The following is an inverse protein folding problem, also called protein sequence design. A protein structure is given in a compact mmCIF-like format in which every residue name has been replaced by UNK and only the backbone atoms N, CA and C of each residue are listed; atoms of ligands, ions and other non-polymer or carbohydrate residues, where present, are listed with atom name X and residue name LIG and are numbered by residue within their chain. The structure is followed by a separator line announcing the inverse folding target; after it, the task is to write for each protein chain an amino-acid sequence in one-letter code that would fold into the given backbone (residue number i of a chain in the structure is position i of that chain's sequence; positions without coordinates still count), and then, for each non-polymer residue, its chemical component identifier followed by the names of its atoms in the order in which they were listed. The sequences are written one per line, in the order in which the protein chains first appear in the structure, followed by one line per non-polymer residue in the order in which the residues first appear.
data_IF_410957247339
#
_entry.id   IF_410957247339
#
_cell.length_a   1.000
_cell.length_b   1.000
_cell.length_c   1.000
_cell.angle_alpha   90.00
_cell.angle_beta   90.00
_cell.angle_gamma   90.00
#
_symmetry.space_group_name_H-M   'P 1'
#
loop_
_entity.id
_entity.type
_entity.pdbx_description
1 polymer ?
#
# COMPACT_ATOMS: atom_id res chain seq x y z
N UNK A 1 4.97 -21.20 12.47
CA UNK A 1 3.83 -21.05 11.69
C UNK A 1 3.57 -21.30 10.56
N UNK A 2 2.79 -22.71 10.24
CA UNK A 2 2.78 -22.73 9.00
C UNK A 2 1.76 -21.57 7.99
N UNK A 3 2.52 -21.46 6.82
CA UNK A 3 2.76 -21.14 5.99
C UNK A 3 0.85 -21.38 5.35
N UNK A 4 0.29 -19.49 5.80
CA UNK A 4 -0.89 -19.32 5.41
C UNK A 4 -1.66 -19.32 3.88
N UNK A 5 -0.87 -19.88 3.05
CA UNK A 5 -0.49 -19.05 1.83
C UNK A 5 -1.96 -19.90 0.73
N UNK A 6 -2.81 -19.22 -0.08
CA UNK A 6 -3.75 -19.70 -0.36
C UNK A 6 -3.86 -19.28 -1.67
N UNK A 7 -4.12 -20.06 -2.98
CA UNK A 7 -4.30 -19.26 -4.29
C UNK A 7 -5.79 -19.64 -5.33
N UNK A 8 -6.18 -18.44 -5.77
CA UNK A 8 -7.29 -18.54 -6.54
C UNK A 8 -6.82 -18.58 -7.86
N UNK A 9 -7.87 -18.99 -9.06
CA UNK A 9 -7.72 -18.90 -10.46
C UNK A 9 -8.74 -18.20 -11.17
N UNK A 10 -8.17 -16.42 -11.76
CA UNK A 10 -9.01 -15.51 -11.51
C UNK A 10 -10.06 -15.93 -13.05
N UNK A 11 -10.87 -15.02 -13.77
CA UNK A 11 -11.61 -15.06 -14.56
C UNK A 11 -11.06 -15.44 -15.92
N UNK A 12 -9.85 -14.41 -16.06
CA UNK A 12 -8.64 -14.47 -16.62
C UNK A 12 -7.56 -15.75 -16.92
N UNK A 13 -8.16 -16.54 -16.22
CA UNK A 13 -6.84 -17.79 -15.93
C UNK A 13 -5.59 -17.44 -15.17
N UNK A 14 -5.73 -16.21 -15.23
CA UNK A 14 -4.12 -16.14 -13.79
C UNK A 14 -4.11 -16.18 -12.61
N UNK A 15 -3.37 -17.72 -11.98
CA UNK A 15 -3.09 -17.50 -10.68
C UNK A 15 -2.71 -16.40 -9.64
N UNK A 16 -3.95 -16.13 -8.88
CA UNK A 16 -3.24 -14.74 -7.72
C UNK A 16 -2.89 -15.64 -6.29
N UNK A 17 -2.40 -15.38 -5.54
CA UNK A 17 -1.80 -16.11 -4.10
C UNK A 17 -2.29 -14.96 -3.39
N UNK A 18 -2.74 -15.25 -1.65
CA UNK A 18 -3.71 -14.37 -1.07
C UNK A 18 -2.86 -15.13 0.49
N UNK A 19 -3.61 -14.43 1.64
CA UNK A 19 -2.95 -14.86 3.02
C UNK A 19 -4.35 -14.12 3.86
N UNK A 20 -4.95 -15.14 4.84
CA UNK A 20 -5.50 -14.38 6.04
C UNK A 20 -5.15 -14.20 7.02
N UNK A 21 -5.71 -13.47 7.89
CA UNK A 21 -4.83 -13.21 9.35
C UNK A 21 -6.31 -12.93 10.37
N UNK A 22 -5.63 -13.22 11.59
CA UNK A 22 -6.82 -12.44 12.55
C UNK A 22 -8.17 -13.66 12.84
N UNK A 23 -8.90 -13.17 13.05
CA UNK A 23 -10.30 -13.83 13.20
C UNK A 23 -10.80 -13.93 12.00
N UNK A 24 -10.79 -15.05 11.23
CA UNK A 24 -11.44 -15.34 9.91
C UNK A 24 -12.74 -15.65 9.55
N UNK A 25 -13.85 -15.74 10.71
CA UNK A 25 -14.90 -15.17 10.70
C UNK A 25 -15.71 -13.54 11.08
N UNK A 26 -14.37 -12.69 11.30
CA UNK A 26 -14.75 -11.12 11.42
C UNK A 26 -15.21 -10.82 10.29
N UNK A 27 -15.11 -9.16 10.10
CA UNK A 27 -14.78 -8.37 9.54
C UNK A 27 -14.22 -8.37 8.38
N UNK A 28 -14.26 -8.48 7.23
CA UNK A 28 -13.67 -8.82 5.99
C UNK A 28 -12.68 -7.54 5.82
N UNK A 29 -11.31 -7.44 5.67
CA UNK A 29 -10.72 -6.11 5.42
C UNK A 29 -9.05 -6.70 4.36
N UNK A 30 -9.41 -6.01 2.94
CA UNK A 30 -8.16 -6.51 1.68
C UNK A 30 -7.38 -5.24 2.22
N UNK A 31 -6.19 -5.95 2.06
CA UNK A 31 -5.13 -4.82 2.42
C UNK A 31 -4.20 -5.17 1.26
N UNK A 32 -4.11 -4.04 0.56
CA UNK A 32 -3.23 -3.89 -0.74
C UNK A 32 -1.90 -3.33 -0.27
N UNK A 33 -0.93 -4.10 -0.38
CA UNK A 33 0.64 -3.72 -0.08
C UNK A 33 1.33 -2.80 -1.10
N UNK A 34 2.44 -2.35 -0.28
CA UNK A 34 3.50 -0.99 -0.93
C UNK A 34 3.55 -0.99 -2.36
N UNK A 35 4.70 -0.97 -2.67
CA UNK A 35 5.31 -0.77 -4.24
C UNK A 35 6.74 -0.89 -3.91
N UNK A 36 7.85 -1.89 -3.78
CA UNK A 36 7.39 -3.35 -4.05
C UNK A 36 7.13 -3.61 -2.69
N UNK A 37 6.10 -4.51 -3.01
CA UNK A 37 5.50 -5.79 -1.75
C UNK A 37 4.72 -7.00 -2.51
N UNK A 38 4.48 -7.36 -0.95
CA UNK A 38 3.83 -9.26 -1.38
C UNK A 38 2.41 -9.06 0.00
N UNK A 39 2.11 -10.22 -0.42
CA UNK A 39 0.63 -11.09 0.72
C UNK A 39 1.53 -10.53 2.09
N UNK A 40 2.65 -11.26 2.17
CA UNK A 40 3.15 -11.22 3.65
C UNK A 40 3.38 -9.64 4.59
N UNK A 41 3.06 -8.65 4.20
CA UNK A 41 3.02 -7.36 4.49
C UNK A 41 2.36 -6.86 5.26
N UNK A 42 2.16 -7.10 6.65
CA UNK A 42 1.21 -6.94 7.47
C UNK A 42 2.05 -5.99 8.82
N UNK A 43 0.74 -5.85 9.89
CA UNK A 43 1.14 -5.81 11.16
C UNK A 43 1.98 -7.12 11.71
N UNK A 44 3.20 -7.22 12.56
CA UNK A 44 3.64 -8.39 13.18
C UNK A 44 2.68 -8.84 14.28
N UNK A 45 1.86 -8.37 15.11
CA UNK A 45 1.39 -8.58 15.88
C UNK A 45 -0.41 -9.15 15.67
N UNK A 46 -0.54 -10.07 14.84
CA UNK A 46 -1.79 -10.76 14.17
C UNK A 46 -2.93 -10.78 15.39
N UNK A 47 -2.41 -10.62 16.59
CA UNK A 47 -4.00 -10.94 17.81
C UNK A 47 -4.46 -9.65 17.17
N UNK A 48 -3.95 -8.34 16.99
CA UNK A 48 -4.75 -7.34 16.97
C UNK A 48 -6.09 -7.34 15.82
N UNK A 49 -5.26 -8.24 15.05
CA UNK A 49 -6.64 -8.19 14.06
C UNK A 49 -7.70 -9.31 14.87
N UNK A 50 -8.02 -10.19 15.27
CA UNK A 50 -8.94 -11.11 15.86
C UNK A 50 -9.30 -10.32 17.32
N UNK A 51 -8.94 -9.75 17.89
CA UNK A 51 -8.90 -8.58 19.05
C UNK A 51 -10.42 -7.65 18.30
N UNK A 52 -10.09 -7.13 17.18
CA UNK A 52 -11.08 -6.00 16.59
C UNK A 52 -12.24 -6.24 15.69
N UNK A 53 -11.86 -7.98 16.12
CA UNK A 53 -13.18 -8.49 14.96
C UNK A 53 -12.82 -8.56 13.67
N UNK A 54 -11.82 -8.77 13.12
CA UNK A 54 -11.05 -8.41 11.70
C UNK A 54 -10.67 -9.94 11.12
N UNK A 55 -11.36 -10.03 9.67
CA UNK A 55 -10.80 -11.00 8.71
C UNK A 55 -9.70 -9.85 8.11
N UNK A 56 -8.14 -9.50 7.82
CA UNK A 56 -7.56 -9.26 7.44
C UNK A 56 -6.71 -10.19 5.84
N UNK A 57 -7.33 -9.83 4.87
CA UNK A 57 -7.06 -10.48 3.99
C UNK A 57 -6.15 -9.62 3.12
N UNK A 58 -4.30 -10.26 2.77
CA UNK A 58 -3.38 -9.43 2.00
C UNK A 58 -3.37 -10.65 0.98
N UNK A 59 -3.03 -9.98 -0.94
CA UNK A 59 -2.80 -10.46 -1.58
C UNK A 59 -1.56 -10.25 -2.11
N UNK A 60 -0.41 -10.92 -3.02
CA UNK A 60 0.32 -10.27 -3.72
C UNK A 60 -0.51 -9.99 -4.93
N UNK A 61 -0.36 -8.60 -5.60
CA UNK A 61 -0.49 -8.16 -6.64
C UNK A 61 -0.04 -8.91 -7.74
N UNK A 62 -0.82 -8.71 -9.05
CA UNK A 62 -0.28 -9.00 -10.52
C UNK A 62 1.23 -8.81 -10.69
N UNK A 63 1.38 -10.24 -10.46
CA UNK A 63 2.95 -10.39 -10.91
C UNK A 63 3.77 -9.76 -9.84
N UNK A 64 3.67 -9.65 -8.66
CA UNK A 64 4.31 -9.98 -7.07
C UNK A 64 4.11 -11.66 -6.75
N UNK A 65 5.44 -12.01 -5.58
CA UNK A 65 5.12 -13.12 -4.97
C UNK A 65 4.84 -14.13 -5.85
N UNK A 66 3.72 -15.09 -5.57
CA UNK A 66 3.20 -16.02 -6.15
C UNK A 66 2.28 -15.80 -7.04
N UNK A 67 1.99 -13.64 -7.41
CA UNK A 67 1.01 -14.39 -8.31
C UNK A 67 1.44 -13.65 -9.74
N UNK A 68 0.52 -14.13 -10.70
CA UNK A 68 0.79 -14.35 -12.36
C UNK A 68 0.80 -12.69 -12.38
N UNK A 69 1.42 -12.82 -13.51
CA UNK A 69 1.76 -10.77 -13.85
C UNK A 69 1.12 -10.69 -14.90
N UNK A 70 0.21 -9.52 -14.87
CA UNK A 70 -1.02 -9.14 -15.49
C UNK A 70 -0.32 -7.79 -16.52
N UNK A 71 0.71 -8.20 -17.36
CA UNK A 71 1.43 -7.40 -18.02
C UNK A 71 1.13 -5.92 -18.19
N UNK A 72 0.80 -4.70 -18.15
CA UNK A 72 0.92 -3.33 -18.68
C UNK A 72 -1.10 -2.86 -18.18
N UNK A 73 -1.01 -3.43 -16.85
CA UNK A 73 -1.71 -3.13 -15.93
C UNK A 73 -1.67 -1.59 -15.72
N UNK A 74 -3.30 -1.11 -15.29
CA UNK A 74 -3.08 0.37 -14.96
C UNK A 74 -3.90 -0.09 -13.19
N UNK A 75 -3.68 0.84 -12.87
CA UNK A 75 -4.34 1.65 -10.83
C UNK A 75 -5.97 0.40 -11.15
N UNK A 76 -6.88 1.04 -11.75
CA UNK A 76 -7.91 0.96 -12.66
C UNK A 76 -8.24 -0.51 -12.25
N UNK A 77 -7.36 -1.58 -12.94
CA UNK A 77 -7.34 -3.12 -13.05
C UNK A 77 -7.43 -4.04 -12.10
N UNK A 78 -6.85 -3.19 -10.39
CA UNK A 78 -6.81 -4.28 -8.80
C UNK A 78 -8.25 -4.27 -8.43
N UNK A 79 -9.05 -4.17 -8.71
CA UNK A 79 -10.37 -3.86 -8.58
C UNK A 79 -11.19 -5.22 -8.61
N UNK A 80 -10.59 -5.79 -10.19
CA UNK A 80 -10.68 -7.12 -10.66
C UNK A 80 -10.79 -8.48 -9.82
N UNK A 81 -8.99 -7.80 -9.76
CA UNK A 81 -8.26 -8.96 -8.78
C UNK A 81 -8.86 -8.97 -7.47
N UNK A 82 -9.18 -7.91 -6.56
CA UNK A 82 -9.99 -7.90 -5.55
C UNK A 82 -11.68 -8.58 -5.36
N UNK A 83 -12.16 -7.69 -6.40
CA UNK A 83 -13.14 -8.99 -6.81
C UNK A 83 -13.17 -10.65 -6.33
N UNK A 84 -12.24 -10.97 -7.19
CA UNK A 84 -12.36 -12.42 -7.20
C UNK A 84 -11.93 -12.86 -6.29
N UNK A 85 -10.39 -12.34 -4.86
CA UNK A 85 -10.17 -13.04 -3.93
C UNK A 85 -11.43 -12.57 -3.12
N UNK A 86 -12.55 -11.57 -2.86
CA UNK A 86 -13.72 -11.67 -2.38
C UNK A 86 -14.77 -12.68 -2.29
N UNK A 87 -15.02 -12.84 -4.11
CA UNK A 87 -16.01 -13.83 -4.55
C UNK A 87 -15.88 -15.05 -3.88
N UNK A 88 -13.95 -15.59 -4.23
CA UNK A 88 -13.96 -16.98 -3.63
C UNK A 88 -14.12 -17.17 -2.15
N UNK A 89 -13.83 -16.06 -1.26
CA UNK A 89 -14.03 -15.86 0.17
C UNK A 89 -15.75 -15.70 0.78
N UNK A 90 -16.68 -15.23 -0.59
CA UNK A 90 -17.79 -15.64 0.01
C UNK A 90 -17.97 -14.00 0.30
N UNK A 91 -17.54 -12.62 0.48
CA UNK A 91 -18.05 -11.67 0.98
C UNK A 91 -18.47 -10.99 -0.01
N UNK A 92 -19.51 -10.55 0.82
CA UNK A 92 -20.58 -9.69 -0.49
C UNK A 92 -20.01 -7.97 0.02
N UNK A 93 -18.98 -8.00 1.37
CA UNK A 93 -19.05 -6.36 1.40
C UNK A 93 -17.97 -6.72 2.04
N UNK A 94 -16.94 -5.64 2.10
CA UNK A 94 -15.47 -5.83 3.00
C UNK A 94 -15.01 -3.91 2.82
N UNK A 95 -14.15 -4.04 3.85
CA UNK A 95 -13.14 -3.01 3.57
C UNK A 95 -11.88 -3.04 3.34
N UNK A 96 -11.56 -1.44 2.76
CA UNK A 96 -10.01 -2.07 1.68
C UNK A 96 -9.21 -0.95 2.11
N UNK A 97 -7.89 -1.00 2.22
CA UNK A 97 -6.86 -0.42 2.97
C UNK A 97 -5.88 -0.67 1.89
N UNK A 98 -4.81 0.74 1.45
CA UNK A 98 -3.54 0.35 0.49
C UNK A 98 -2.39 2.00 1.49
N UNK A 99 -1.47 0.98 1.51
CA UNK A 99 -0.28 1.80 1.93
C UNK A 99 0.65 2.28 0.50
N UNK A 100 1.05 3.49 0.79
CA UNK A 100 2.09 3.61 -0.26
C UNK A 100 1.45 3.57 -1.51
N UNK A 101 2.56 2.67 -2.52
CA UNK A 101 1.77 2.33 -3.97
C UNK A 101 0.81 1.82 -3.92
N UNK A 102 0.56 0.89 -2.57
CA UNK A 102 -1.13 -0.06 -2.42
C UNK A 102 -2.12 1.37 -2.53
N UNK A 103 -1.84 2.88 -1.84
CA UNK A 103 -3.27 3.48 -1.97
C UNK A 103 -4.15 3.91 -2.99
N UNK A 104 -3.51 4.46 -4.17
CA UNK A 104 -4.26 4.16 -5.64
C UNK A 104 -4.65 2.71 -5.86
N UNK A 105 -4.28 2.14 -5.57
CA UNK A 105 -5.38 0.87 -5.82
C UNK A 105 -6.05 0.56 -4.29
N UNK A 106 -6.14 0.79 -3.57
CA UNK A 106 -7.33 1.21 -2.87
C UNK A 106 -8.36 2.17 -3.07
N UNK A 107 -7.95 3.17 -3.69
CA UNK A 107 -9.05 3.96 -4.08
C UNK A 107 -9.61 3.95 -5.18
N UNK A 108 -8.92 2.72 -6.44
CA UNK A 108 -9.34 1.80 -7.18
C UNK A 108 -10.67 1.17 -6.66
N UNK A 109 -10.45 0.32 -5.75
CA UNK A 109 -11.90 -0.20 -5.51
C UNK A 109 -12.65 0.42 -5.17
N UNK A 110 -12.37 1.66 -4.35
CA UNK A 110 -13.22 2.65 -3.83
C UNK A 110 -14.48 3.27 -4.72
N UNK A 111 -13.82 3.64 -6.05
CA UNK A 111 -14.42 4.25 -6.99
C UNK A 111 -15.04 3.02 -7.81
N UNK A 112 -14.35 2.00 -8.14
CA UNK A 112 -14.85 0.96 -9.20
C UNK A 112 -15.77 0.12 -8.34
N UNK A 113 -15.70 -0.65 -7.59
CA UNK A 113 -16.43 -1.25 -6.45
C UNK A 113 -17.64 -0.86 -5.74
N UNK A 114 -18.24 0.28 -5.87
CA UNK A 114 -19.17 0.92 -4.46
C UNK A 114 -19.80 0.08 -3.88
N UNK A 115 -20.46 -0.86 -4.58
CA UNK A 115 -21.52 -1.76 -4.22
C UNK A 115 -21.03 -3.22 -3.20
N UNK A 116 -19.53 -2.83 -2.54
CA UNK A 116 -18.41 -4.03 -2.16
C UNK A 116 -18.24 -3.42 -1.29
N UNK A 117 -17.65 -2.16 -1.40
CA UNK A 117 -16.74 -1.72 -0.68
C UNK A 117 -17.44 -0.88 0.19
N UNK A 118 -17.35 -1.24 1.50
CA UNK A 118 -18.43 -0.39 2.50
C UNK A 118 -17.30 0.66 3.07
N UNK A 119 -16.11 1.07 3.26
CA UNK A 119 -15.09 1.99 3.44
C UNK A 119 -13.75 1.89 2.73
N UNK A 120 -12.88 2.62 2.81
CA UNK A 120 -11.70 2.78 2.09
C UNK A 120 -10.75 3.56 3.24
N UNK A 121 -9.52 2.88 3.30
CA UNK A 121 -8.12 3.59 3.54
C UNK A 121 -7.11 4.04 3.17
N UNK A 122 -6.78 5.22 2.40
CA UNK A 122 -5.44 5.33 2.03
C UNK A 122 -4.25 6.01 2.48
N UNK A 123 -3.19 5.42 3.17
CA UNK A 123 -2.18 5.20 4.39
C UNK A 123 -0.92 5.84 3.65
N UNK A 124 -0.75 6.96 3.81
CA UNK A 124 0.79 7.85 3.12
C UNK A 124 0.97 7.43 1.47
N UNK A 125 -0.63 7.62 0.74
CA UNK A 125 -0.64 7.04 -0.18
C UNK A 125 -0.20 8.27 -1.80
N UNK A 126 0.04 7.34 -2.44
CA UNK A 126 0.46 8.46 -3.84
C UNK A 126 -0.46 8.68 -4.60
N UNK A 127 -0.33 10.20 -5.15
CA UNK A 127 -1.47 11.30 -6.02
C UNK A 127 -0.88 10.75 -7.06
N UNK A 128 -1.92 10.79 -8.14
CA UNK A 128 -1.71 10.74 -9.72
C UNK A 128 -0.60 11.92 -10.33
N UNK A 129 0.79 11.34 -11.29
CA UNK A 129 1.18 12.21 -11.35
C UNK A 129 0.81 13.05 -12.63
N UNK A 130 0.88 14.54 -12.30
CA UNK A 130 1.35 15.21 -13.06
C UNK A 130 -0.65 16.21 -13.43
N UNK A 131 -1.35 16.01 -11.98
CA UNK A 131 -2.83 16.21 -12.43
C UNK A 131 -3.15 17.70 -11.94
N UNK A 132 -4.38 17.92 -12.01
CA UNK A 132 -4.31 19.65 -11.68
C UNK A 132 -3.77 19.89 -10.46
N UNK A 133 -3.10 20.69 -9.71
CA UNK A 133 -2.90 21.68 -8.63
C UNK A 133 -1.35 20.36 -7.65
N UNK A 134 -0.82 19.81 -8.75
CA UNK A 134 0.45 18.53 -8.26
C UNK A 134 0.49 18.58 -9.57
N UNK A 135 1.83 19.28 -10.10
CA UNK A 135 2.18 19.42 -11.30
C UNK A 135 3.45 18.06 -10.46
N UNK A 136 4.39 18.09 -12.24
CA UNK A 136 5.62 16.69 -12.22
C UNK A 136 6.25 16.77 -10.96
N UNK A 137 7.25 19.06 -10.89
CA UNK A 137 7.97 19.43 -10.14
C UNK A 137 7.44 19.26 -8.62
N UNK A 138 6.24 19.46 -8.50
CA UNK A 138 5.30 19.74 -7.10
C UNK A 138 5.31 17.75 -6.49
N UNK A 139 5.04 17.33 -7.66
CA UNK A 139 4.90 15.66 -7.09
C UNK A 139 6.16 14.81 -6.66
N UNK A 140 7.39 15.29 -7.61
CA UNK A 140 8.51 15.08 -7.13
C UNK A 140 9.32 15.98 -5.84
N UNK A 141 8.34 16.78 -5.54
CA UNK A 141 9.14 17.63 -4.58
C UNK A 141 9.19 16.99 -2.93
N UNK A 142 10.28 16.92 -2.39
CA UNK A 142 10.88 16.50 -1.03
C UNK A 142 10.84 14.86 -1.32
N UNK A 143 11.05 14.25 -2.52
CA UNK A 143 10.94 12.99 -2.20
C UNK A 143 12.25 12.68 -2.00
N UNK A 144 12.87 11.34 -1.50
CA UNK A 144 13.79 10.74 -1.75
C UNK A 144 14.73 10.84 -3.10
N UNK A 145 15.96 10.92 -2.96
CA UNK A 145 16.28 10.80 -3.92
C UNK A 145 16.87 9.41 -5.14
N UNK A 146 16.50 8.28 -4.54
CA UNK A 146 16.45 7.31 -5.07
C UNK A 146 14.85 7.27 -5.34
N UNK A 147 14.20 7.40 -5.15
CA UNK A 147 12.69 7.26 -4.93
C UNK A 147 12.27 7.94 -6.86
N UNK A 148 13.23 9.55 -6.99
CA UNK A 148 12.91 10.27 -8.18
C UNK A 148 13.59 9.58 -8.85
N UNK A 149 14.93 9.03 -8.45
CA UNK A 149 15.63 8.07 -9.98
C UNK A 149 14.26 7.02 -10.16
N UNK A 150 14.06 5.94 -9.22
CA UNK A 150 13.01 4.92 -9.67
C UNK A 150 11.82 5.75 -10.66
N UNK A 151 11.57 6.76 -10.33
CA UNK A 151 10.39 7.87 -11.53
C UNK A 151 10.86 8.22 -12.53
N UNK A 152 11.92 8.31 -12.69
CA UNK A 152 12.66 8.90 -14.11
C UNK A 152 12.98 7.29 -14.84
N UNK A 153 13.47 5.85 -14.46
CA UNK A 153 13.72 5.48 -15.03
C UNK A 153 12.01 4.75 -15.76
N UNK A 154 11.35 4.76 -14.65
CA UNK A 154 9.94 4.52 -15.41
C UNK A 154 8.94 5.17 -16.24
N UNK A 155 9.40 6.42 -16.58
CA UNK A 155 8.97 7.35 -17.32
C UNK A 155 10.53 7.22 -18.54
N UNK A 156 11.18 6.53 -18.31
CA UNK A 156 12.13 6.64 -19.83
C UNK A 156 11.00 4.65 -20.54
N UNK A 157 10.36 4.02 -19.29
CA UNK A 157 9.63 3.23 -20.11
C UNK A 157 10.00 1.33 -19.45
N UNK A 158 9.85 0.45 -19.50
CA UNK A 158 10.24 -0.95 -18.90
C UNK A 158 11.17 -1.32 -19.49
N UNK A 159 12.08 -1.27 -20.73
CA UNK A 159 12.96 -1.54 -21.38
C UNK A 159 14.44 -0.35 -20.35
N UNK A 160 14.37 0.40 -19.72
CA UNK A 160 15.23 0.92 -18.58
C UNK A 160 14.89 0.82 -17.26
N UNK A 161 13.96 0.41 -16.89
CA UNK A 161 13.12 0.42 -15.99
C UNK A 161 13.73 -0.97 -14.92
N UNK A 162 13.58 -2.19 -15.77
CA UNK A 162 13.16 -3.76 -15.27
C UNK A 162 14.88 -4.31 -14.95
N UNK A 163 15.86 -3.56 -15.82
CA UNK A 163 17.30 -3.78 -15.29
C UNK A 163 17.23 -3.46 -13.99
N UNK A 164 17.00 -1.90 -13.92
CA UNK A 164 17.42 -0.99 -12.40
C UNK A 164 16.86 -1.84 -11.38
N UNK A 165 15.30 -1.95 -11.52
CA UNK A 165 14.80 -2.77 -10.12
C UNK A 165 15.22 -4.01 -10.02
N UNK A 166 16.08 -5.23 -10.68
CA UNK A 166 16.48 -6.07 -10.96
C UNK A 166 17.63 -6.44 -10.25
N UNK A 167 18.36 -5.11 -10.67
CA UNK A 167 19.88 -4.86 -9.43
C UNK A 167 19.47 -4.40 -8.22
N UNK A 168 18.49 -3.60 -7.72
CA UNK A 168 18.19 -3.31 -6.63
C UNK A 168 17.70 -4.55 -5.33
N UNK A 169 17.05 -5.19 -6.05
CA UNK A 169 16.36 -6.53 -5.84
C UNK A 169 17.39 -7.52 -5.43
N UNK A 170 18.43 -7.69 -6.61
CA UNK A 170 19.15 -8.40 -5.75
C UNK A 170 20.07 -7.98 -5.00
N UNK A 171 20.75 -6.73 -4.67
CA UNK A 171 21.29 -6.08 -3.60
C UNK A 171 20.42 -6.43 -2.61
N UNK A 172 18.94 -5.61 -2.42
CA UNK A 172 18.18 -5.88 -1.30
C UNK A 172 18.21 -7.25 -0.61
N UNK A 173 18.10 -8.16 -1.36
CA UNK A 173 18.39 -9.55 -1.05
C UNK A 173 19.51 -10.01 -0.46
N UNK A 174 20.86 -9.31 -0.24
CA UNK A 174 21.91 -9.59 -0.16
C UNK A 174 22.34 -8.83 1.38
N UNK A 175 21.67 -7.76 1.32
CA UNK A 175 21.56 -6.90 2.36
C UNK A 175 20.58 -7.46 3.74
N UNK A 176 19.75 -8.01 3.16
CA UNK A 176 18.61 -8.09 4.01
C UNK A 176 18.50 -10.08 4.61
N UNK A 177 19.60 -10.83 3.65
CA UNK A 177 20.26 -11.77 4.42
C UNK A 177 21.00 -11.80 5.46
N UNK A 178 22.03 -10.55 5.37
CA UNK A 178 23.08 -10.50 5.97
C UNK A 178 22.66 -9.32 7.27
N UNK A 179 22.08 -8.37 7.16
CA UNK A 179 21.25 -7.51 7.80
C UNK A 179 19.99 -7.04 7.75
N UNK A 180 18.75 -7.28 8.53
CA UNK A 180 17.53 -6.72 7.68
C UNK A 180 17.06 -5.76 8.08
N UNK A 181 17.79 -4.94 8.76
CA UNK A 181 18.11 -3.25 9.19
C UNK A 181 18.70 -2.33 8.50
N UNK A 182 19.38 -2.98 7.08
CA UNK A 182 19.80 -2.43 6.12
C UNK A 182 18.89 -2.13 5.31
N UNK A 183 17.45 -2.35 5.14
CA UNK A 183 16.77 -2.50 4.03
C UNK A 183 16.30 -1.15 3.34
N UNK A 184 16.28 0.05 4.15
CA UNK A 184 16.38 1.29 3.78
C UNK A 184 17.36 2.15 3.64
N UNK A 185 18.74 1.75 4.04
CA UNK A 185 19.55 2.71 4.22
C UNK A 185 20.26 3.17 3.57
N UNK A 186 19.43 3.08 2.13
CA UNK A 186 19.85 4.15 1.05
C UNK A 186 19.14 5.53 1.28
N UNK A 187 17.98 5.38 1.68
CA UNK A 187 16.96 6.34 2.14
C UNK A 187 17.04 7.51 3.27
N UNK A 188 17.15 8.66 3.05
CA UNK A 188 17.37 9.42 4.25
C UNK A 188 16.09 9.37 5.04
N UNK A 189 15.53 8.38 5.57
CA UNK A 189 14.37 8.22 6.64
C UNK A 189 14.27 9.21 8.08
N UNK A 190 13.09 9.85 8.04
CA UNK A 190 12.60 10.37 9.05
C UNK A 190 13.29 10.16 10.58
N UNK A 191 13.38 10.84 11.22
CA UNK A 191 13.44 10.02 12.81
C UNK A 191 12.25 8.81 13.19
N UNK A 192 11.22 9.24 13.14
CA UNK A 192 9.97 8.51 13.30
C UNK A 192 9.96 7.03 12.38
N UNK A 193 10.77 7.32 11.12
CA UNK A 193 10.73 5.96 10.11
C UNK A 193 12.10 4.71 11.13
N UNK A 194 13.09 5.63 11.03
CA UNK A 194 14.11 4.75 12.17
C UNK A 194 13.86 4.33 13.11
N UNK A 195 13.03 4.64 13.90
CA UNK A 195 12.64 4.16 15.33
C UNK A 195 11.53 3.20 14.80
N UNK A 196 10.93 2.97 13.62
CA UNK A 196 9.70 1.85 13.59
C UNK A 196 10.51 0.52 12.60
N UNK A 197 12.06 0.90 12.15
CA UNK A 197 12.61 -0.13 11.55
C UNK A 197 13.14 -0.84 12.87
N UNK A 198 13.58 -0.36 14.01
CA UNK A 198 14.42 -0.41 14.93
C UNK A 198 13.60 -1.64 15.85
N UNK A 199 12.77 -1.86 15.94
CA UNK A 199 11.80 -3.29 16.31
C UNK A 199 12.16 -4.40 15.68
N UNK A 200 12.24 -5.64 16.73
CA UNK A 200 12.77 -6.88 15.84
C UNK A 200 11.74 -7.54 14.75
N UNK A 201 10.47 -7.32 15.49
CA UNK A 201 9.09 -8.41 15.09
C UNK A 201 8.75 -7.77 13.55
N UNK A 202 9.13 -6.52 13.51
CA UNK A 202 8.90 -5.79 12.19
C UNK A 202 9.32 -6.07 11.51
N UNK A 203 10.93 -5.67 11.36
CA UNK A 203 12.10 -6.37 10.55
C UNK A 203 11.95 -7.68 10.09
N UNK A 204 11.29 -8.90 11.17
CA UNK A 204 11.25 -10.22 10.46
C UNK A 204 10.21 -10.07 9.28
N UNK A 205 9.27 -9.39 9.60
CA UNK A 205 8.14 -9.16 8.80
C UNK A 205 8.63 -8.17 7.10
N UNK A 206 9.04 -7.42 7.73
CA UNK A 206 9.70 -6.88 6.44
C UNK A 206 10.80 -7.74 5.38
N UNK A 207 12.14 -8.89 6.41
CA UNK A 207 12.67 -9.27 5.35
C UNK A 207 11.69 -10.77 5.35
N UNK A 208 10.95 -11.05 5.72
CA UNK A 208 9.62 -12.28 4.84
C UNK A 208 9.42 -11.76 3.81
N UNK A 209 8.77 -10.51 3.31
CA UNK A 209 7.85 -9.76 2.55
C UNK A 209 9.08 -9.42 1.62
N UNK A 210 10.28 -8.78 1.66
CA UNK A 210 12.10 -8.76 0.41
C UNK A 210 11.68 -10.02 0.05
N UNK A 211 12.16 -10.80 0.98
CA UNK A 211 12.45 -12.20 0.17
C UNK A 211 11.44 -12.95 -0.61
N UNK A 212 10.17 -12.52 -0.60
CA UNK A 212 8.75 -13.47 -0.85
C UNK A 212 8.23 -12.40 -2.29
N UNK A 213 8.28 -10.72 -1.78
CA UNK A 213 7.67 -10.16 -3.57
C UNK A 213 8.01 -10.52 -4.48
N UNK A 214 9.15 -10.60 -4.46
CA UNK A 214 10.24 -11.10 -6.59
C UNK A 214 10.49 -12.27 -6.57
N UNK A 215 9.26 -13.27 -6.08
CA UNK A 215 10.04 -14.76 -6.38
C UNK A 215 9.82 -15.12 -7.46
N UNK A 216 8.67 -14.30 -8.34
CA UNK A 216 8.50 -14.43 -10.00
C UNK A 216 9.62 -13.75 -10.59
N UNK A 217 10.33 -13.20 -9.95
CA UNK A 217 11.05 -11.87 -10.49
C UNK A 217 10.82 -10.41 -10.23
N UNK A 218 10.95 -9.20 -10.76
CA UNK A 218 10.51 -7.79 -10.64
C UNK A 218 9.59 -7.28 -11.50
N UNK A 219 8.63 -8.40 -11.81
CA UNK A 219 7.26 -7.85 -13.19
C UNK A 219 6.32 -7.32 -12.70
N UNK A 220 5.97 -7.60 -11.54
CA UNK A 220 5.17 -6.86 -10.73
C UNK A 220 5.59 -5.52 -10.15
N UNK A 221 6.59 -5.29 -9.73
CA UNK A 221 7.20 -4.02 -9.34
C UNK A 221 7.40 -2.92 -10.71
N UNK A 222 7.60 -3.36 -11.69
CA UNK A 222 7.94 -2.68 -13.20
C UNK A 222 6.43 -2.44 -13.38
N UNK A 223 5.50 -3.16 -13.22
CA UNK A 223 3.85 -2.77 -13.07
C UNK A 223 3.04 -2.14 -13.30
N UNK A 224 3.49 -1.78 -11.09
CA UNK A 224 3.31 -1.00 -10.34
C UNK A 224 4.12 0.40 -10.67
N UNK A 225 5.16 0.74 -10.96
CA UNK A 225 5.84 1.63 -11.23
C UNK A 225 5.04 2.73 -12.62
N UNK A 226 5.13 1.83 -13.53
CA UNK A 226 4.55 2.45 -15.12
C UNK A 226 2.96 2.19 -15.01
N UNK A 227 2.22 2.38 -13.53
CA UNK A 227 0.70 2.18 -13.49
C UNK A 227 0.59 3.31 -13.25
N UNK A 228 1.03 3.61 -11.56
CA UNK A 228 1.27 4.40 -10.78
C UNK A 228 1.45 5.76 -11.44
N UNK A 229 2.60 5.89 -11.88
CA UNK A 229 2.69 7.12 -13.79
C UNK A 229 2.11 7.49 -14.12
N UNK A 230 1.55 6.69 -14.64
CA UNK A 230 0.53 6.51 -15.80
C UNK A 230 -0.90 7.23 -15.43
N UNK A 231 -2.15 7.68 -16.33
CA UNK A 231 -3.18 7.20 -16.17
C UNK A 231 -4.27 6.41 -15.68
N UNK A 232 -4.50 6.47 -13.93
CA UNK A 232 -5.13 5.32 -13.24
C UNK A 232 -6.02 4.62 -13.81
N UNK A 233 -6.99 5.06 -14.81
CA UNK A 233 -8.07 4.92 -15.52
C UNK A 233 -9.88 4.92 -14.69
N UNK A 234 -9.02 6.01 -13.24
CA UNK A 234 -10.68 6.56 -12.99
C UNK A 234 -10.12 7.66 -12.25
N UNK A 235 -11.51 8.56 -12.07
CA UNK A 235 -11.11 9.95 -11.53
C UNK A 235 -11.16 10.07 -9.96
N UNK A 236 -10.32 10.46 -8.75
CA UNK A 236 -10.93 10.05 -7.23
C UNK A 236 -11.95 10.69 -7.07
N UNK A 237 -12.44 11.91 -7.73
CA UNK A 237 -13.79 12.34 -7.63
C UNK A 237 -15.10 11.56 -8.01
N UNK A 238 -14.98 10.42 -8.52
CA UNK A 238 -16.36 9.66 -8.39
C UNK A 238 -16.31 9.10 -7.20
N UNK A 239 -15.23 8.82 -6.35
CA UNK A 239 -15.36 8.10 -5.05
C UNK A 239 -16.81 8.57 -4.56
N UNK A 240 -17.69 7.10 -3.93
CA UNK A 240 -18.67 7.78 -3.10
C UNK A 240 -18.90 7.08 -2.03
N UNK A 241 -17.67 6.03 -2.03
CA UNK A 241 -18.15 5.26 -0.62
C UNK A 241 -16.90 6.18 0.81
N UNK A 242 -17.02 6.34 2.14
CA UNK A 242 -16.56 6.85 2.83
C UNK A 242 -14.68 6.39 2.98
N UNK A 243 -13.66 6.98 2.66
CA UNK A 243 -12.57 7.47 2.53
C UNK A 243 -11.30 8.18 4.12
N UNK A 244 -10.46 6.86 4.62
CA UNK A 244 -10.06 7.84 5.14
C UNK A 244 -8.60 8.15 4.49
N UNK A 245 -8.09 9.27 4.65
CA UNK A 245 -6.85 9.46 3.96
C UNK A 245 -5.88 9.84 5.10
N UNK A 246 -4.90 9.39 5.48
CA UNK A 246 -3.82 9.56 6.54
C UNK A 246 -2.19 9.77 6.21
N UNK A 247 -1.77 10.30 6.51
CA UNK A 247 -0.22 11.14 5.75
C UNK A 247 0.83 12.04 6.89
N UNK A 248 1.83 11.48 6.97
CA UNK A 248 2.91 12.27 7.79
C UNK A 248 3.24 13.46 7.14
N UNK A 249 3.58 14.20 7.86
CA UNK A 249 4.44 15.72 7.66
C UNK A 249 5.77 15.64 7.64
N UNK A 250 6.53 14.14 7.86
CA UNK A 250 7.83 14.11 7.88
C UNK A 250 8.16 12.99 6.83
N UNK A 251 7.20 12.62 6.09
CA UNK A 251 7.28 11.49 5.06
C UNK A 251 8.13 12.20 3.11
N UNK A 252 9.23 11.02 3.50
CA UNK A 252 10.21 11.59 2.34
C UNK A 252 10.07 10.71 1.30
N UNK A 253 9.48 9.39 1.36
CA UNK A 253 9.16 8.64 0.43
C UNK A 253 7.59 8.91 -0.25
N UNK A 254 7.11 9.35 0.28
CA UNK A 254 5.74 9.79 -0.26
C UNK A 254 5.20 10.89 0.29
N UNK A 255 5.69 12.45 -0.03
CA UNK A 255 5.64 13.81 0.71
C UNK A 255 4.71 14.32 1.17
N UNK A 256 4.17 14.99 2.14
CA UNK A 256 2.79 15.42 2.09
C UNK A 256 1.80 15.76 1.36
N UNK A 257 2.51 16.69 0.11
CA UNK A 257 1.81 17.42 -0.76
C UNK A 257 1.06 16.41 -1.83
N UNK A 258 1.10 14.60 -1.33
CA UNK A 258 0.19 13.87 -2.00
C UNK A 258 -0.61 13.67 -1.23
N UNK A 259 -0.72 13.39 -0.33
CA UNK A 259 -1.72 13.16 0.86
C UNK A 259 -2.52 14.40 1.09
N UNK A 260 -1.64 15.50 0.67
CA UNK A 260 -2.52 17.16 0.98
C UNK A 260 -3.96 17.08 -0.62
N UNK A 261 -2.96 16.63 -1.51
CA UNK A 261 -3.74 16.68 -2.88
C UNK A 261 -4.84 15.30 -2.27
N UNK A 262 -4.84 14.62 -2.38
CA UNK A 262 -5.97 13.31 -2.28
C UNK A 262 -6.88 14.18 -1.56
N UNK A 263 -6.58 14.42 -0.07
CA UNK A 263 -7.35 15.33 1.08
C UNK A 263 -8.76 16.33 0.21
N UNK A 264 -7.93 16.96 -0.30
CA UNK A 264 -8.36 17.81 -1.42
C UNK A 264 -9.26 17.29 -2.60
N UNK A 265 -9.22 16.56 -3.10
CA UNK A 265 -9.99 15.78 -4.41
C UNK A 265 -10.72 14.37 -4.13
N UNK A 266 -10.42 14.01 -3.11
CA UNK A 266 -11.57 12.87 -2.88
C UNK A 266 -12.65 13.41 -2.02
N UNK A 267 -13.58 13.11 -2.52
CA UNK A 267 -15.05 13.85 -1.77
C UNK A 267 -15.11 13.51 -0.49
N UNK A 268 -15.63 14.01 0.10
CA UNK A 268 -15.95 13.96 1.93
C UNK A 268 -15.26 13.31 2.65
N UNK A 269 -13.76 12.63 2.11
CA UNK A 269 -13.32 12.04 2.75
C UNK A 269 -12.58 12.56 4.26
N UNK A 270 -12.35 11.42 5.23
CA UNK A 270 -11.94 11.85 6.80
C UNK A 270 -10.18 12.32 6.49
N UNK A 271 -9.60 13.23 6.92
CA UNK A 271 -8.31 13.38 7.24
C UNK A 271 -7.55 13.23 8.08
N UNK A 272 -6.33 12.14 8.29
CA UNK A 272 -5.71 12.33 9.42
C UNK A 272 -4.24 12.98 9.11
N UNK A 273 -3.71 13.87 9.73
CA UNK A 273 -2.40 14.29 9.73
C UNK A 273 -1.70 14.00 10.67
N UNK A 274 -0.55 13.10 10.60
CA UNK A 274 0.46 13.43 11.88
C UNK A 274 1.74 14.55 11.76
N UNK A 275 2.17 15.30 12.31
CA UNK A 275 3.30 16.35 12.58
C UNK A 275 4.49 15.68 12.47
N UNK A 276 4.70 14.42 13.30
CA UNK A 276 6.21 14.54 13.11
C UNK A 276 6.23 12.63 12.50
N UNK A 277 5.31 12.02 11.50
CA UNK A 277 5.24 10.68 11.40
C UNK A 277 5.73 10.74 10.14
N UNK A 278 6.87 9.82 9.71
CA UNK A 278 7.12 9.55 8.49
C UNK A 278 6.41 8.68 7.40
N UNK A 279 6.62 8.09 6.63
CA UNK A 279 6.03 6.81 6.22
C UNK A 279 5.40 5.81 6.95
N UNK A 280 6.24 5.12 7.73
CA UNK A 280 5.92 4.06 8.79
C UNK A 280 5.31 4.24 9.89
N UNK A 281 4.79 5.90 10.13
CA UNK A 281 3.83 6.09 11.17
C UNK A 281 4.91 6.45 12.22
N UNK A 282 4.15 7.16 13.32
CA UNK A 282 4.74 7.35 14.89
C UNK A 282 4.45 6.50 15.84
N UNK A 283 2.98 5.95 16.21
CA UNK A 283 2.85 5.03 16.32
C UNK A 283 1.43 4.31 15.74
N UNK A 284 2.61 2.96 14.94
CA UNK A 284 1.47 2.38 14.32
C UNK A 284 0.92 0.95 14.63
N UNK A 285 0.86 1.05 16.17
CA UNK A 285 0.09 0.09 16.70
C UNK A 285 -1.16 0.81 16.68
N UNK A 286 -0.88 1.71 17.52
CA UNK A 286 -2.39 2.72 17.42
C UNK A 286 -3.20 3.08 16.03
N UNK A 287 -2.61 3.78 15.22
CA UNK A 287 -2.93 3.80 13.67
C UNK A 287 -3.53 2.69 12.99
N UNK A 288 -2.84 1.32 13.48
CA UNK A 288 -3.41 0.27 12.45
C UNK A 288 -5.00 -0.07 13.11
N UNK A 289 -4.88 0.28 14.88
CA UNK A 289 -6.35 -0.33 15.54
C UNK A 289 -6.83 0.50 14.86
N UNK A 290 -6.83 1.97 14.86
CA UNK A 290 -7.82 3.48 14.64
C UNK A 290 -8.44 3.08 13.31
N UNK A 291 -7.77 2.59 12.14
CA UNK A 291 -7.92 2.20 10.34
C UNK A 291 -8.71 1.05 10.76
N UNK A 292 -8.73 -0.10 11.55
CA UNK A 292 -9.07 -1.58 11.45
C UNK A 292 -10.54 -0.94 12.07
N UNK A 293 -10.69 -0.43 13.27
CA UNK A 293 -11.74 0.35 13.72
C UNK A 293 -12.86 0.98 12.92
N UNK A 294 -12.12 1.61 12.16
CA UNK A 294 -12.63 2.38 11.15
C UNK A 294 -13.32 1.93 10.15
N UNK A 295 -12.44 0.98 9.52
CA UNK A 295 -13.16 0.26 8.41
C UNK A 295 -14.27 -0.86 8.49
N UNK A 296 -14.61 -1.51 9.88
CA UNK A 296 -15.14 -2.74 10.12
C UNK A 296 -16.09 -1.80 10.15
N UNK A 297 -16.67 -0.92 11.85
CA UNK A 297 -17.66 -0.10 12.30
C UNK A 297 -17.68 1.22 11.69
N UNK A 298 -17.05 2.15 11.44
CA UNK A 298 -16.96 3.34 10.97
C UNK A 298 -17.11 4.61 12.23
N UNK A 299 -16.29 3.96 12.97
CA UNK A 299 -15.65 4.57 14.38
C UNK A 299 -14.43 5.28 13.79
N UNK A 300 -14.87 6.91 13.76
CA UNK A 300 -13.47 7.88 13.24
C UNK A 300 -12.38 8.01 13.60
N UNK A 301 -11.66 7.87 13.41
CA UNK A 301 -10.29 8.26 14.69
C UNK A 301 -10.13 9.46 14.92
N UNK A 302 -9.85 9.30 16.29
CA UNK A 302 -9.71 10.82 17.17
C UNK A 302 -9.13 11.85 16.39
N UNK A 303 -9.36 13.14 16.35
CA UNK A 303 -8.99 14.34 15.56
C UNK A 303 -7.25 14.52 15.62
N UNK A 304 -6.74 15.17 14.58
CA UNK A 304 -5.58 14.81 14.73
C UNK A 304 -4.84 16.10 16.01
N UNK A 305 -4.09 15.63 16.85
CA UNK A 305 -3.33 16.40 17.84
C UNK A 305 -2.31 16.96 16.54
N UNK A 306 -2.69 17.77 15.67
CA UNK A 306 -1.38 18.72 15.25
C UNK A 306 -1.47 19.99 15.96
N UNK A 307 -0.08 20.06 16.65
CA UNK A 307 -0.30 21.11 17.44
C UNK A 307 0.29 22.40 16.39
N UNK A 308 -0.40 23.55 17.15
CA UNK A 308 -0.59 24.86 16.40
C UNK A 308 0.52 25.42 15.00
N UNK A 309 -0.54 25.38 14.08
CA UNK A 309 0.32 26.27 13.00
C UNK A 309 0.90 27.50 13.55
N UNK A 310 2.43 27.13 13.60
CA UNK A 310 2.90 28.62 13.44
C UNK A 310 3.08 29.47 12.40
#
# INVERSE_FOLDING_TARGET
MGERLRTLETPDGRVLAYAMWGDLDGFPVLALHGTPGCRLERWPHEELYAELGVCLVTHDRAGYGRSDRRRGRRVADEPDDVRAIADELGFDRFGVTGGSGGGPHALACAALLPDRVVRAACIVGVAPLGTPGLDEDAWLAGQDPENVKEVRWAQAGEGVLAPQLEALFQQAQVRVAADPSTVLADFELSESDQAQLATPERMQVIRESILEQAVGGVGGWVDDDLAIISPWGFDVDVISVPVLIRYGLTDVLVPPAHGEWLAANVPGCLVKVDGVAGHLGSDPAEEISEQLLWLSTGVAPPESTAGPRA
#
